data_IF_341735040488
#
_entry.id   IF_341735040488
#
_cell.length_a   1.000
_cell.length_b   1.000
_cell.length_c   1.000
_cell.angle_alpha   90.00
_cell.angle_beta   90.00
_cell.angle_gamma   90.00
#
_symmetry.space_group_name_H-M   'P 1'
#
loop_
_entity.id
_entity.type
_entity.pdbx_description
1 polymer ?
#
# COMPACT_ATOMS: atom_id res chain seq x y z
N UNK A 1 -25.41 16.61 -9.88
CA UNK A 1 -24.61 16.91 -8.53
C UNK A 1 -24.38 18.14 -7.99
N UNK A 2 -24.35 18.11 -6.91
CA UNK A 2 -24.16 20.33 -5.80
C UNK A 2 -23.19 19.60 -5.09
N UNK A 3 -22.68 18.55 -4.73
CA UNK A 3 -21.70 18.54 -3.54
C UNK A 3 -20.54 19.08 -4.35
N UNK A 4 -19.73 19.47 -5.57
CA UNK A 4 -18.56 19.75 -5.98
C UNK A 4 -18.24 21.24 -6.08
N UNK A 5 -19.05 21.78 -5.97
CA UNK A 5 -20.02 22.86 -7.36
C UNK A 5 -18.76 24.20 -7.02
N UNK A 6 -18.88 24.40 -5.67
CA UNK A 6 -17.73 25.30 -4.57
C UNK A 6 -16.30 24.62 -4.71
N UNK A 7 -15.70 23.54 -5.18
CA UNK A 7 -14.39 23.04 -4.65
C UNK A 7 -13.69 23.53 -5.83
N UNK A 8 -11.97 23.49 -6.07
CA UNK A 8 -11.08 23.69 -7.06
C UNK A 8 -11.46 22.98 -8.57
N UNK A 9 -11.87 21.70 -8.29
CA UNK A 9 -12.15 20.15 -8.96
C UNK A 9 -13.09 20.76 -10.12
N UNK A 10 -14.14 21.67 -9.56
CA UNK A 10 -15.34 22.16 -10.41
C UNK A 10 -14.93 22.94 -11.36
N UNK A 11 -13.75 24.05 -11.06
CA UNK A 11 -13.33 24.44 -12.08
C UNK A 11 -12.08 23.89 -13.34
N UNK A 12 -11.63 22.64 -12.97
CA UNK A 12 -11.05 22.03 -14.12
C UNK A 12 -11.40 21.78 -15.34
N UNK A 13 -12.69 22.28 -16.01
CA UNK A 13 -13.56 22.23 -17.16
C UNK A 13 -14.32 21.44 -16.98
N UNK A 14 -14.88 21.23 -18.31
CA UNK A 14 -16.04 20.27 -18.43
C UNK A 14 -15.58 19.16 -18.83
N UNK A 15 -14.10 18.27 -19.43
CA UNK A 15 -13.99 17.26 -19.02
C UNK A 15 -14.19 16.49 -18.25
N UNK A 16 -14.03 16.75 -17.18
CA UNK A 16 -14.36 16.02 -15.51
C UNK A 16 -15.26 16.19 -14.77
N UNK A 17 -16.13 17.76 -15.57
CA UNK A 17 -18.10 17.16 -14.66
C UNK A 17 -18.54 16.33 -15.87
N UNK A 18 -18.50 16.19 -16.88
CA UNK A 18 -18.40 15.01 -17.69
C UNK A 18 -18.89 13.94 -16.85
N UNK A 19 -18.03 13.32 -16.24
CA UNK A 19 -17.89 11.93 -15.38
C UNK A 19 -18.48 11.98 -14.16
N UNK A 20 -18.95 13.07 -13.62
CA UNK A 20 -19.36 13.12 -12.16
C UNK A 20 -20.70 12.44 -11.78
N UNK A 21 -20.59 11.67 -10.87
CA UNK A 21 -22.18 10.74 -10.65
C UNK A 21 -21.99 9.54 -12.07
N UNK A 22 -20.97 9.55 -13.16
CA UNK A 22 -21.64 8.53 -14.40
C UNK A 22 -21.65 7.46 -14.02
N UNK A 23 -20.54 6.88 -13.11
CA UNK A 23 -20.68 5.16 -12.64
C UNK A 23 -20.76 4.90 -11.40
N UNK A 24 -21.62 3.87 -11.10
CA UNK A 24 -21.83 3.53 -10.00
C UNK A 24 -20.35 2.49 -9.29
N UNK A 25 -20.20 2.79 -7.80
CA UNK A 25 -18.79 2.33 -7.54
C UNK A 25 -19.33 1.12 -6.30
N UNK A 26 -18.29 0.05 -6.77
CA UNK A 26 -18.40 -0.55 -5.33
C UNK A 26 -16.91 -0.21 -4.76
N UNK A 27 -16.97 0.19 -3.29
CA UNK A 27 -16.23 0.37 -2.08
C UNK A 27 -15.85 -0.53 -1.22
N UNK A 28 -14.63 -1.21 -0.97
CA UNK A 28 -14.33 -1.89 -0.04
C UNK A 28 -13.12 -1.22 0.86
N UNK A 29 -13.22 -1.23 2.29
CA UNK A 29 -11.66 -1.08 2.35
C UNK A 29 -11.62 -2.44 3.74
N UNK A 30 -10.31 -3.02 3.53
CA UNK A 30 -10.19 -4.40 4.40
C UNK A 30 -9.05 -3.49 6.04
N UNK A 31 -9.06 -2.11 6.14
CA UNK A 31 -7.79 -1.46 7.07
C UNK A 31 -8.25 -2.15 8.51
N UNK A 32 -9.41 -2.30 8.97
CA UNK A 32 -10.13 -2.90 10.32
C UNK A 32 -10.00 -4.42 10.40
N UNK A 33 -9.66 -5.47 9.39
CA UNK A 33 -9.50 -6.39 9.71
C UNK A 33 -8.43 -6.69 9.87
N UNK A 34 -8.49 -7.35 11.43
CA UNK A 34 -7.46 -7.17 12.46
C UNK A 34 -7.82 -8.39 13.29
N UNK A 35 -7.82 -9.52 12.80
CA UNK A 35 -8.46 -10.66 13.36
C UNK A 35 -7.33 -11.98 14.07
N UNK A 36 -7.63 -12.80 14.75
CA UNK A 36 -6.77 -13.89 15.54
C UNK A 36 -6.99 -14.98 14.66
N UNK A 37 -8.16 -15.39 13.93
CA UNK A 37 -8.36 -16.48 13.45
C UNK A 37 -9.13 -16.20 12.60
N UNK A 38 -9.30 -17.23 10.92
CA UNK A 38 -9.68 -17.23 10.37
C UNK A 38 -10.67 -17.03 9.97
N UNK A 39 -11.96 -17.96 11.08
CA UNK A 39 -13.17 -17.86 11.28
C UNK A 39 -13.93 -16.04 11.62
N UNK A 40 -13.15 -15.65 12.65
CA UNK A 40 -13.27 -14.05 12.86
C UNK A 40 -12.62 -12.97 11.62
N UNK A 41 -12.04 -13.17 11.12
CA UNK A 41 -11.72 -12.63 9.71
C UNK A 41 -12.81 -12.95 8.64
N UNK A 42 -13.14 -14.41 8.78
CA UNK A 42 -13.88 -14.16 7.48
C UNK A 42 -15.58 -13.70 7.57
N UNK A 43 -15.46 -13.47 9.10
CA UNK A 43 -16.66 -13.19 9.07
C UNK A 43 -16.82 -11.70 9.22
N UNK A 44 -15.56 -11.07 9.72
CA UNK A 44 -15.54 -9.61 9.32
C UNK A 44 -15.76 -9.08 8.00
N UNK A 45 -14.96 -9.77 7.21
CA UNK A 45 -15.14 -9.60 5.87
C UNK A 45 -16.36 -9.78 5.03
N UNK A 46 -17.00 -10.79 5.66
CA UNK A 46 -18.56 -11.13 5.60
C UNK A 46 -19.44 -9.61 5.42
N UNK A 47 -19.12 -9.24 6.69
CA UNK A 47 -19.99 -7.90 6.91
C UNK A 47 -19.85 -7.07 6.33
N UNK A 48 -18.18 -6.61 5.97
CA UNK A 48 -18.08 -5.49 4.86
C UNK A 48 -18.78 -5.68 3.84
N UNK A 49 -18.40 -6.62 3.13
CA UNK A 49 -19.62 -7.11 1.89
C UNK A 49 -20.88 -6.98 1.68
N UNK A 50 -21.29 -7.23 2.97
CA UNK A 50 -22.86 -6.91 3.41
C UNK A 50 -23.49 -5.40 3.18
N UNK A 51 -22.41 -4.89 4.07
CA UNK A 51 -22.64 -2.80 4.20
C UNK A 51 -22.39 -2.60 2.99
N UNK A 52 -21.58 -3.10 1.95
CA UNK A 52 -21.73 -2.90 0.79
C UNK A 52 -22.40 -3.32 -0.46
N UNK A 53 -23.37 -4.09 0.28
CA UNK A 53 -24.82 -4.25 -0.61
C UNK A 53 -25.67 -3.70 -0.33
N UNK A 54 -25.53 -3.48 1.04
CA UNK A 54 -26.96 -2.59 1.83
C UNK A 54 -26.57 -0.67 1.27
N UNK A 55 -25.50 -0.91 1.11
CA UNK A 55 -25.37 0.63 0.07
C UNK A 55 -25.62 0.46 -1.58
N UNK A 56 -26.37 -0.16 -1.59
CA UNK A 56 -27.27 -0.85 -3.32
C UNK A 56 -27.86 -0.95 -3.09
N UNK A 57 -28.97 -1.11 -2.15
CA UNK A 57 -29.80 -1.52 -1.68
C UNK A 57 -31.27 -1.64 -2.86
N UNK A 58 -31.07 -0.31 -3.43
CA UNK A 58 -31.84 -0.23 -4.85
C UNK A 58 -32.26 -0.99 -5.85
N UNK A 59 -30.83 -1.71 -6.00
CA UNK A 59 -31.03 -3.14 -7.17
C UNK A 59 -32.02 -3.89 -6.33
N UNK A 60 -32.81 -3.86 -5.26
CA UNK A 60 -33.80 -5.21 -4.62
C UNK A 60 -35.20 -4.73 -6.00
N UNK A 61 -35.49 -3.59 -6.13
CA UNK A 61 -36.16 -2.46 -6.68
C UNK A 61 -36.22 -2.45 -8.37
N UNK A 62 -34.62 -2.80 -8.36
CA UNK A 62 -34.19 -2.66 -10.11
C UNK A 62 -35.18 -3.81 -11.09
N UNK A 63 -36.11 -3.47 -11.50
CA UNK A 63 -36.30 -3.92 -12.85
C UNK A 63 -36.07 -4.87 -14.68
N UNK A 64 -34.87 -4.76 -14.09
CA UNK A 64 -33.41 -5.24 -14.77
C UNK A 64 -32.84 -6.30 -14.36
N UNK A 65 -32.59 -6.14 -13.00
CA UNK A 65 -32.08 -7.19 -12.03
C UNK A 65 -33.41 -8.62 -12.07
N UNK A 66 -32.76 -10.10 -12.33
CA UNK A 66 -34.03 -11.47 -11.97
C UNK A 66 -34.17 -11.93 -10.75
N UNK A 67 -35.15 -12.37 -10.97
CA UNK A 67 -35.40 -12.80 -9.10
C UNK A 67 -34.39 -13.55 -8.46
N UNK A 68 -33.41 -14.24 -9.22
CA UNK A 68 -32.41 -15.08 -8.81
C UNK A 68 -31.46 -14.18 -8.21
N UNK A 69 -31.49 -13.13 -8.70
CA UNK A 69 -30.43 -12.20 -8.62
C UNK A 69 -30.59 -11.38 -7.47
N UNK A 70 -31.92 -11.09 -6.98
CA UNK A 70 -32.35 -10.12 -5.82
C UNK A 70 -32.60 -11.22 -4.66
N UNK A 71 -33.13 -12.84 -5.13
CA UNK A 71 -32.61 -13.20 -3.51
C UNK A 71 -31.23 -13.95 -3.40
N UNK A 72 -30.41 -14.04 -3.79
CA UNK A 72 -29.34 -13.83 -3.42
C UNK A 72 -28.46 -12.60 -2.79
N UNK A 73 -28.98 -11.27 -3.53
CA UNK A 73 -28.85 -10.52 -2.31
C UNK A 73 -29.58 -9.94 -1.44
N UNK A 74 -30.61 -10.17 -1.53
CA UNK A 74 -31.31 -10.52 0.27
C UNK A 74 -30.81 -11.71 1.27
N UNK A 75 -30.06 -12.61 0.87
CA UNK A 75 -29.78 -13.70 1.40
C UNK A 75 -28.35 -12.94 1.50
N UNK A 76 -27.43 -12.17 1.24
CA UNK A 76 -26.04 -11.53 1.47
C UNK A 76 -26.69 -10.30 2.81
N UNK A 77 -27.55 -9.51 2.54
CA UNK A 77 -28.17 -8.97 3.53
C UNK A 77 -28.56 -9.45 5.19
N UNK A 78 -29.44 -10.56 4.38
CA UNK A 78 -29.44 -11.31 6.00
C UNK A 78 -28.98 -11.94 6.84
N UNK A 79 -27.36 -12.49 5.92
CA UNK A 79 -26.14 -12.69 6.67
C UNK A 79 -26.64 -14.48 6.62
N UNK A 80 -27.36 -14.89 5.26
CA UNK A 80 -27.96 -16.34 5.34
C UNK A 80 -26.83 -16.64 4.32
N UNK A 81 -25.71 -16.01 3.58
CA UNK A 81 -24.79 -16.38 2.66
C UNK A 81 -23.91 -17.35 2.94
N UNK A 82 -23.69 -18.16 1.98
CA UNK A 82 -22.23 -19.04 2.36
C UNK A 82 -20.86 -18.67 1.76
N UNK A 83 -19.97 -19.46 2.24
CA UNK A 83 -18.67 -19.06 1.68
C UNK A 83 -18.20 -19.00 -0.03
N UNK A 84 -18.91 -19.62 -0.66
CA UNK A 84 -19.19 -19.44 -1.71
C UNK A 84 -19.86 -18.32 -2.37
N UNK A 85 -20.98 -17.68 -1.78
CA UNK A 85 -21.70 -16.97 -1.96
C UNK A 85 -20.57 -15.22 -1.88
N UNK A 86 -20.25 -15.60 -0.75
CA UNK A 86 -19.41 -14.31 -0.13
C UNK A 86 -18.05 -13.95 -1.14
N UNK A 87 -17.16 -15.54 -1.45
CA UNK A 87 -16.05 -15.28 -2.45
C UNK A 87 -16.50 -14.87 -4.15
N UNK A 88 -18.36 -15.01 -4.42
CA UNK A 88 -18.58 -14.70 -5.35
C UNK A 88 -18.98 -13.29 -5.73
N UNK A 89 -19.40 -12.19 -4.46
CA UNK A 89 -20.01 -11.25 -4.22
C UNK A 89 -19.97 -9.92 -4.68
N UNK A 90 -18.38 -10.13 -5.12
CA UNK A 90 -17.93 -8.64 -6.21
C UNK A 90 -18.41 -8.90 -7.45
N UNK A 91 -18.41 -10.03 -8.23
CA UNK A 91 -19.11 -10.64 -9.53
C UNK A 91 -20.23 -10.32 -9.26
N UNK A 92 -20.73 -10.89 -8.74
CA UNK A 92 -22.12 -10.53 -8.58
C UNK A 92 -22.93 -8.92 -8.82
N UNK A 93 -22.36 -8.62 -7.84
CA UNK A 93 -23.05 -6.88 -7.38
C UNK A 93 -22.44 -6.12 -8.01
N UNK A 94 -21.18 -6.43 -8.85
CA UNK A 94 -20.87 -5.72 -10.66
C UNK A 94 -21.53 -5.89 -11.14
N UNK A 95 -21.77 -7.61 -11.48
CA UNK A 95 -23.10 -7.53 -12.81
C UNK A 95 -24.31 -6.74 -12.31
N UNK A 96 -25.07 -6.72 -11.54
CA UNK A 96 -26.40 -6.31 -10.69
C UNK A 96 -26.28 -4.70 -11.29
N UNK A 97 -25.25 -3.90 -10.99
CA UNK A 97 -25.27 -3.15 -10.95
C UNK A 97 -25.32 -2.16 -12.54
N UNK A 98 -24.56 -3.29 -13.40
CA UNK A 98 -24.11 -2.82 -14.45
C UNK A 98 -25.53 -2.94 -15.68
N UNK A 99 -26.26 -4.45 -14.73
CA UNK A 99 -27.27 -4.43 -15.37
C UNK A 99 -28.61 -2.62 -15.42
N UNK A 100 -28.60 -2.99 -13.77
CA UNK A 100 -29.62 -1.71 -13.63
C UNK A 100 -28.60 -0.41 -14.16
N UNK A 101 -27.90 -0.16 -14.35
CA UNK A 101 -27.15 1.55 -14.77
C UNK A 101 -27.02 1.65 -16.48
N UNK A 102 -26.61 0.28 -16.82
CA UNK A 102 -26.47 -0.15 -17.99
C UNK A 102 -25.03 0.51 -18.42
N UNK A 103 -24.17 0.31 -17.32
CA UNK A 103 -22.55 1.06 -17.41
C UNK A 103 -21.87 0.31 -15.90
N UNK A 104 -20.41 -0.14 -16.64
CA UNK A 104 -20.04 -1.33 -16.04
C UNK A 104 -19.35 0.06 -14.30
N UNK A 105 -19.19 -0.77 -13.04
CA UNK A 105 -19.14 -0.01 -12.11
C UNK A 105 -17.66 0.40 -11.74
N UNK A 106 -17.28 1.17 -11.15
CA UNK A 106 -15.69 1.23 -10.73
C UNK A 106 -15.85 0.61 -9.39
N UNK A 107 -14.51 -0.44 -9.31
CA UNK A 107 -14.66 -1.22 -8.36
C UNK A 107 -13.34 -0.80 -7.49
N UNK A 108 -13.15 0.04 -6.22
CA UNK A 108 -11.94 0.42 -5.29
C UNK A 108 -11.78 -0.57 -4.12
N UNK A 109 -10.65 -0.81 -3.94
CA UNK A 109 -10.31 -1.76 -3.36
C UNK A 109 -9.35 -1.35 -2.63
N UNK A 110 -9.33 -1.34 -1.21
CA UNK A 110 -8.23 -0.13 -0.58
C UNK A 110 -7.93 -1.12 1.11
N UNK A 111 -6.70 -1.44 0.70
CA UNK A 111 -5.70 -2.31 2.14
C UNK A 111 -6.21 -3.51 2.25
N UNK A 112 -5.98 -4.17 0.71
CA UNK A 112 -6.27 -5.39 0.34
C UNK A 112 -5.72 -6.61 0.90
N UNK A 113 -4.07 -6.01 1.78
CA UNK A 113 -3.07 -6.67 2.13
C UNK A 113 -3.53 -6.83 3.52
N UNK A 114 -4.30 -5.71 4.55
CA UNK A 114 -4.15 -6.27 5.98
C UNK A 114 -4.67 -7.54 6.40
N UNK A 115 -5.85 -8.04 5.63
CA UNK A 115 -6.29 -9.71 6.43
C UNK A 115 -4.96 -10.57 5.62
N UNK A 116 -3.92 -10.11 4.69
CA UNK A 116 -3.70 -11.26 4.64
C UNK A 116 -2.28 -10.89 4.81
N UNK A 117 -1.68 -9.99 5.44
CA UNK A 117 -0.76 -9.88 6.38
C UNK A 117 -1.35 -10.20 7.92
N UNK A 118 -2.25 -10.11 8.08
CA UNK A 118 -2.65 -10.89 9.41
C UNK A 118 -2.72 -12.55 9.37
N UNK A 119 -3.39 -12.83 8.59
CA UNK A 119 -3.58 -14.14 8.04
C UNK A 119 -2.01 -14.94 8.67
N UNK A 120 -1.20 -13.70 7.83
CA UNK A 120 0.27 -15.01 8.14
C UNK A 120 1.02 -14.69 9.08
N UNK A 121 0.79 -13.31 10.23
CA UNK A 121 0.92 -12.97 11.32
C UNK A 121 0.45 -14.63 12.37
N UNK A 122 -0.85 -14.78 12.26
CA UNK A 122 -1.03 -15.79 13.14
C UNK A 122 -1.48 -16.82 12.61
N UNK A 123 -0.81 -16.97 11.37
CA UNK A 123 -0.58 -18.50 11.19
C UNK A 123 -1.87 -19.13 10.68
N UNK A 124 -2.81 -18.59 9.83
CA UNK A 124 -3.82 -19.14 9.00
C UNK A 124 -3.90 -18.01 7.43
N UNK A 125 -2.69 -18.14 6.92
CA UNK A 125 -2.34 -17.38 5.54
C UNK A 125 -2.76 -18.34 4.53
N UNK A 126 -2.85 -19.79 4.07
CA UNK A 126 -3.25 -20.05 2.92
C UNK A 126 -4.51 -19.75 3.36
N UNK A 127 -5.49 -20.11 3.95
CA UNK A 127 -6.81 -19.74 3.91
C UNK A 127 -7.00 -18.50 3.78
N UNK A 128 -6.87 -17.48 3.90
CA UNK A 128 -6.84 -15.75 3.73
C UNK A 128 -6.12 -15.98 2.20
N UNK A 129 -5.36 -16.41 1.77
CA UNK A 129 -4.77 -16.42 0.43
C UNK A 129 -5.85 -17.08 -0.42
N UNK A 130 -6.13 -18.33 -0.42
CA UNK A 130 -7.70 -18.95 -0.90
C UNK A 130 -8.36 -17.96 -1.41
N UNK A 131 -9.40 -17.92 -0.29
CA UNK A 131 -10.43 -16.88 0.26
C UNK A 131 -10.19 -15.49 -0.75
N UNK A 132 -9.13 -14.40 -0.72
CA UNK A 132 -8.86 -13.35 -1.27
C UNK A 132 -8.73 -13.88 -2.58
N UNK A 133 -8.18 -14.73 -3.47
CA UNK A 133 -8.05 -14.93 -4.81
C UNK A 133 -9.39 -15.05 -5.28
N UNK A 134 -9.80 -15.98 -4.47
CA UNK A 134 -11.32 -16.42 -5.13
C UNK A 134 -12.15 -14.95 -4.87
N UNK A 135 -12.47 -14.16 -4.22
CA UNK A 135 -13.22 -12.75 -4.32
C UNK A 135 -12.72 -11.93 -4.84
N UNK A 136 -11.19 -11.58 -5.57
CA UNK A 136 -11.20 -11.29 -6.42
C UNK A 136 -10.69 -11.22 -7.96
N UNK A 137 -10.78 -12.85 -8.07
CA UNK A 137 -10.82 -13.31 -9.09
C UNK A 137 -12.08 -13.31 -10.05
N UNK A 138 -13.40 -13.49 -9.52
CA UNK A 138 -14.45 -13.24 -9.77
C UNK A 138 -15.14 -12.04 -10.55
N UNK A 139 -14.63 -10.97 -9.73
CA UNK A 139 -14.63 -9.82 -10.58
C UNK A 139 -13.74 -8.88 -10.80
N UNK A 140 -12.69 -9.54 -10.50
CA UNK A 140 -11.21 -8.50 -11.63
C UNK A 140 -9.91 -9.84 -12.14
N UNK A 141 -10.62 -9.21 -13.81
CA UNK A 141 -9.12 -10.22 -14.06
C UNK A 141 -8.34 -9.40 -15.52
N UNK A 142 -7.25 -9.94 -15.39
CA UNK A 142 -6.28 -9.34 -16.25
C UNK A 142 -5.71 -7.95 -15.69
N UNK A 143 -5.42 -7.53 -14.30
CA UNK A 143 -5.08 -6.52 -13.76
C UNK A 143 -3.54 -6.15 -14.53
N UNK A 144 -3.40 -4.93 -14.86
CA UNK A 144 -2.51 -4.28 -15.31
C UNK A 144 -1.77 -2.98 -13.87
N UNK A 145 -0.70 -3.99 -13.36
CA UNK A 145 0.14 -3.24 -12.73
C UNK A 145 0.70 -2.05 -12.66
N UNK A 146 0.66 -1.36 -11.94
CA UNK A 146 1.45 -0.21 -11.89
C UNK A 146 2.47 0.34 -10.48
N UNK A 147 3.64 -0.29 -10.18
CA UNK A 147 4.37 -0.55 -9.08
C UNK A 147 4.64 1.25 -8.95
N UNK A 148 5.70 1.27 -7.67
CA UNK A 148 6.55 2.78 -7.47
C UNK A 148 7.79 2.78 -8.78
N UNK A 149 8.57 1.65 -9.76
CA UNK A 149 9.06 1.47 -10.36
C UNK A 149 8.53 2.33 -11.89
N UNK A 150 7.07 1.99 -11.66
CA UNK A 150 6.61 2.43 -13.34
C UNK A 150 6.28 3.87 -13.44
N UNK A 151 6.14 4.35 -14.53
CA UNK A 151 6.43 5.75 -14.76
C UNK A 151 5.14 6.37 -14.68
N UNK A 152 4.28 5.43 -15.64
CA UNK A 152 2.79 5.91 -15.83
C UNK A 152 1.87 6.96 -14.98
N UNK A 153 2.29 6.72 -13.93
CA UNK A 153 1.51 7.27 -12.08
C UNK A 153 2.33 8.04 -11.63
N UNK A 154 3.42 7.99 -12.01
CA UNK A 154 4.81 8.49 -11.03
C UNK A 154 4.43 9.43 -10.29
N UNK A 155 3.63 10.74 -10.98
CA UNK A 155 3.60 12.11 -9.98
C UNK A 155 2.57 11.77 -9.04
N UNK A 156 1.58 11.33 -9.41
CA UNK A 156 0.27 10.91 -8.28
C UNK A 156 0.65 10.27 -6.88
N UNK A 157 1.55 9.44 -6.74
CA UNK A 157 1.79 8.88 -5.42
C UNK A 157 2.18 9.65 -4.10
N UNK A 158 2.79 11.06 -4.62
CA UNK A 158 2.90 12.02 -3.42
C UNK A 158 2.79 13.12 -3.99
N UNK A 159 3.35 14.44 -3.52
CA UNK A 159 3.77 15.90 -3.60
C UNK A 159 4.81 15.95 -4.97
N UNK A 160 4.56 16.81 -5.81
CA UNK A 160 5.84 17.21 -6.66
C UNK A 160 6.60 18.08 -6.48
N UNK A 161 8.03 18.57 -6.56
CA UNK A 161 8.58 19.43 -5.38
C UNK A 161 7.71 20.83 -5.84
N UNK A 162 7.24 21.05 -7.30
CA UNK A 162 6.34 21.92 -7.49
C UNK A 162 5.21 22.14 -6.75
N UNK A 163 4.63 21.33 -6.52
CA UNK A 163 3.32 21.53 -5.30
C UNK A 163 3.77 21.95 -3.84
N UNK A 164 4.91 21.08 -3.44
CA UNK A 164 5.59 21.62 -2.53
C UNK A 164 6.36 23.11 -2.13
N UNK A 165 6.76 23.56 -3.47
CA UNK A 165 7.19 24.92 -3.32
C UNK A 165 5.69 25.74 -3.43
N UNK A 166 4.69 25.28 -4.12
CA UNK A 166 3.65 26.12 -4.06
C UNK A 166 2.78 26.06 -2.43
N UNK A 167 3.04 24.73 -1.78
CA UNK A 167 2.35 24.76 -0.27
C UNK A 167 3.43 25.56 0.57
N UNK A 168 4.57 25.97 0.39
CA UNK A 168 5.25 26.30 0.82
C UNK A 168 5.24 27.98 1.03
N UNK A 169 5.26 28.27 -0.23
CA UNK A 169 4.95 29.53 -0.44
C UNK A 169 2.95 29.59 0.00
N UNK A 170 2.01 29.57 0.36
CA UNK A 170 1.23 29.63 0.89
C UNK A 170 0.70 29.78 2.33
N UNK A 171 1.59 28.99 3.00
CA UNK A 171 2.03 29.32 4.29
C UNK A 171 2.93 30.28 5.01
N UNK A 172 3.62 31.05 3.89
CA UNK A 172 4.83 31.96 3.85
C UNK A 172 5.90 31.80 4.15
N UNK A 173 6.19 30.31 3.76
CA UNK A 173 7.59 29.45 4.42
C UNK A 173 8.17 29.18 3.28
N UNK A 174 8.28 30.07 2.31
CA UNK A 174 9.66 29.83 0.66
C UNK A 174 11.07 29.55 1.14
N UNK A 175 11.44 30.08 1.90
CA UNK A 175 13.05 30.01 2.99
C UNK A 175 13.26 28.76 3.27
N UNK A 176 12.23 27.97 3.98
CA UNK A 176 11.86 26.38 4.17
C UNK A 176 12.18 25.52 2.87
N UNK A 177 12.15 25.62 2.38
CA UNK A 177 12.18 24.95 0.76
C UNK A 177 13.25 23.71 1.08
N UNK A 178 14.43 24.33 1.11
CA UNK A 178 15.72 23.23 1.52
C UNK A 178 15.76 22.84 2.81
N UNK A 179 15.02 22.98 3.72
CA UNK A 179 14.38 22.48 5.08
C UNK A 179 13.94 20.90 5.23
N UNK A 180 12.37 21.28 3.90
CA UNK A 180 11.75 20.38 3.53
C UNK A 180 12.29 19.65 2.56
N UNK A 181 13.20 19.94 1.74
CA UNK A 181 13.92 18.82 0.77
C UNK A 181 14.90 17.40 1.92
N UNK A 182 15.80 18.15 2.55
CA UNK A 182 16.03 17.43 3.13
C UNK A 182 15.69 16.67 4.16
N UNK A 183 14.07 16.84 4.66
CA UNK A 183 13.66 16.23 5.55
C UNK A 183 12.95 14.89 4.84
N UNK A 184 12.04 15.36 4.03
CA UNK A 184 10.99 14.80 3.28
C UNK A 184 11.09 14.74 1.81
N UNK A 185 11.63 14.83 1.00
CA UNK A 185 12.33 14.55 -0.26
C UNK A 185 12.88 13.31 -0.46
N UNK A 186 13.06 12.98 -1.59
CA UNK A 186 14.08 11.24 -1.88
C UNK A 186 13.26 10.75 -2.65
N UNK A 187 12.00 10.35 -2.60
CA UNK A 187 11.39 9.32 -3.33
C UNK A 187 11.43 9.38 -4.62
N UNK A 188 11.79 8.36 -5.53
CA UNK A 188 11.63 8.39 -7.00
C UNK A 188 10.81 7.48 -7.17
N UNK A 189 9.67 7.49 -8.18
CA UNK A 189 8.39 7.06 -8.33
C UNK A 189 8.80 7.09 -10.24
N UNK A 190 9.45 6.20 -10.35
CA UNK A 190 9.48 5.88 -12.12
C UNK A 190 10.52 7.20 -12.30
N UNK A 191 9.69 8.01 -13.41
CA UNK A 191 10.07 8.95 -13.57
C UNK A 191 10.17 10.15 -12.75
N UNK A 192 9.58 10.38 -11.60
CA UNK A 192 9.00 11.48 -11.10
C UNK A 192 9.77 11.78 -9.78
N UNK A 193 10.17 12.66 -9.41
CA UNK A 193 10.70 13.01 -7.92
C UNK A 193 9.36 13.31 -6.60
N UNK A 194 9.21 12.12 -5.55
CA UNK A 194 8.31 12.55 -4.74
C UNK A 194 8.09 13.14 -3.43
N UNK A 195 7.33 13.44 -2.74
CA UNK A 195 7.51 14.21 -1.50
C UNK A 195 6.50 13.42 -0.85
N UNK A 196 6.46 12.63 0.76
CA UNK A 196 5.65 12.12 1.44
C UNK A 196 4.34 13.12 1.63
N UNK A 197 3.22 12.47 1.16
CA UNK A 197 2.37 13.41 1.37
C UNK A 197 1.85 14.11 2.86
N UNK A 198 1.72 13.26 3.83
CA UNK A 198 1.94 13.20 5.07
C UNK A 198 2.91 14.01 5.71
N UNK A 199 4.23 13.25 5.60
CA UNK A 199 4.72 13.99 6.58
C UNK A 199 4.99 15.60 5.78
N UNK A 200 5.41 16.22 4.81
CA UNK A 200 5.11 17.73 4.02
C UNK A 200 3.76 18.21 4.52
N UNK A 201 2.33 17.65 4.92
CA UNK A 201 1.59 18.64 5.30
C UNK A 201 1.84 18.64 7.40
N UNK A 202 2.25 17.25 7.92
CA UNK A 202 2.59 17.51 9.29
C UNK A 202 3.78 18.64 9.60
N UNK A 203 4.49 18.82 8.45
CA UNK A 203 5.72 19.96 9.14
C UNK A 203 4.65 21.06 8.82
N UNK A 204 3.61 21.75 8.23
CA UNK A 204 3.08 22.91 7.79
C UNK A 204 2.40 22.96 9.55
N UNK A 205 1.90 21.84 9.56
CA UNK A 205 0.83 21.64 11.14
C UNK A 205 1.48 21.80 11.82
N UNK A 206 3.01 20.89 12.40
CA UNK A 206 3.86 21.30 13.52
C UNK A 206 4.29 22.43 13.58
N UNK A 207 4.16 23.85 12.90
CA UNK A 207 4.53 25.16 12.57
C UNK A 207 6.05 25.25 11.72
N UNK A 208 6.16 24.34 10.92
CA UNK A 208 7.24 24.43 10.08
C UNK A 208 8.52 24.20 11.17
N UNK A 209 8.43 22.99 11.62
CA UNK A 209 9.64 22.63 12.40
C UNK A 209 9.51 20.75 12.36
N UNK A 210 10.85 20.09 11.57
CA UNK A 210 10.64 18.90 11.29
C UNK A 210 11.06 18.51 12.10
N UNK A 211 9.97 17.16 12.09
CA UNK A 211 10.04 15.97 12.54
C UNK A 211 10.08 14.50 12.11
N UNK A 212 10.33 13.33 12.77
CA UNK A 212 9.85 12.32 11.98
C UNK A 212 8.50 11.99 12.04
N UNK A 213 7.40 12.48 10.77
CA UNK A 213 6.02 12.18 10.85
C UNK A 213 5.57 10.64 10.30
N UNK A 214 6.37 9.88 9.84
CA UNK A 214 5.95 9.13 8.88
C UNK A 214 5.57 8.08 10.38
N UNK A 215 4.61 7.08 10.06
CA UNK A 215 4.40 6.54 11.33
C UNK A 215 4.33 4.84 10.22
N UNK A 216 4.92 3.83 10.76
CA UNK A 216 4.72 2.61 10.47
C UNK A 216 3.08 1.89 10.89
N UNK A 217 2.67 1.52 10.06
CA UNK A 217 1.30 0.75 10.41
C UNK A 217 1.44 -0.38 9.92
N UNK A 218 1.71 -1.44 10.71
CA UNK A 218 1.55 -3.34 10.25
C UNK A 218 3.00 -3.56 9.74
N UNK A 219 3.80 -3.04 9.19
CA UNK A 219 4.68 -3.64 8.42
C UNK A 219 5.99 -4.18 9.68
N UNK A 220 6.19 -3.72 10.76
CA UNK A 220 7.39 -3.39 11.73
C UNK A 220 7.03 -4.95 11.85
N UNK A 221 5.90 -5.91 12.21
CA UNK A 221 6.41 -7.30 13.15
C UNK A 221 7.34 -8.25 11.52
N UNK A 222 6.57 -7.95 10.39
CA UNK A 222 7.28 -8.68 9.11
C UNK A 222 8.73 -8.21 8.75
N UNK A 223 9.16 -7.52 9.22
CA UNK A 223 10.56 -7.02 9.35
C UNK A 223 11.47 -7.78 10.09
N UNK A 224 10.83 -7.59 11.27
CA UNK A 224 11.49 -8.30 12.53
C UNK A 224 11.60 -9.87 12.33
N UNK A 225 10.80 -10.33 11.75
CA UNK A 225 10.75 -11.73 11.33
C UNK A 225 11.88 -12.18 10.24
N UNK A 226 11.68 -11.09 9.29
CA UNK A 226 12.95 -11.51 7.93
C UNK A 226 14.30 -10.87 8.14
N UNK A 227 14.41 -10.02 9.34
CA UNK A 227 15.85 -9.62 10.15
C UNK A 227 16.46 -10.58 11.19
N UNK A 228 15.46 -11.52 11.40
CA UNK A 228 15.87 -12.63 12.64
C UNK A 228 16.61 -13.55 11.64
N UNK A 229 16.55 -14.11 10.56
CA UNK A 229 17.40 -15.01 9.96
C UNK A 229 18.26 -13.95 9.12
N UNK A 230 18.68 -13.05 8.82
CA UNK A 230 19.16 -12.63 8.43
C UNK A 230 20.93 -12.75 8.84
N UNK A 231 22.00 -12.81 7.43
CA UNK A 231 23.36 -13.20 7.80
C UNK A 231 24.32 -12.02 7.94
N UNK A 232 25.11 -12.12 8.15
CA UNK A 232 26.29 -10.68 8.37
C UNK A 232 26.26 -9.57 7.40
N UNK A 233 26.03 -10.16 6.24
CA UNK A 233 26.21 -9.52 4.82
C UNK A 233 25.15 -8.61 4.92
N UNK A 234 23.61 -9.11 5.23
CA UNK A 234 22.63 -8.12 5.00
C UNK A 234 22.87 -7.43 6.24
N UNK A 235 23.30 -7.55 7.80
CA UNK A 235 23.75 -7.01 8.48
C UNK A 235 24.49 -5.78 8.42
N UNK A 236 25.45 -6.21 7.45
CA UNK A 236 26.63 -4.84 6.83
C UNK A 236 26.17 -3.90 5.85
N UNK A 237 25.26 -4.54 5.14
CA UNK A 237 24.19 -3.71 4.05
C UNK A 237 23.76 -3.09 4.74
N UNK A 238 22.72 -3.26 5.70
CA UNK A 238 21.91 -2.57 6.21
C UNK A 238 22.57 -1.13 7.41
N UNK A 239 23.85 -1.41 8.08
CA UNK A 239 24.54 -0.48 8.09
C UNK A 239 24.69 0.75 7.43
N UNK A 240 25.41 0.18 6.08
CA UNK A 240 25.68 1.14 5.47
C UNK A 240 24.87 2.03 4.86
N UNK A 241 23.40 1.62 4.59
CA UNK A 241 22.63 2.38 3.91
C UNK A 241 22.53 3.39 5.16
N UNK A 242 22.38 2.91 6.46
CA UNK A 242 22.21 4.09 7.57
C UNK A 242 23.30 5.43 7.24
N UNK A 243 24.61 4.88 6.96
CA UNK A 243 25.70 5.99 6.80
C UNK A 243 25.56 6.02 5.24
N UNK A 244 24.09 6.45 4.53
CA UNK A 244 24.20 7.47 3.34
C UNK A 244 24.69 6.60 2.13
N UNK A 245 25.19 5.52 2.19
CA UNK A 245 25.83 4.54 1.27
C UNK A 245 24.52 3.78 0.33
N UNK A 246 24.85 3.33 -1.17
CA UNK A 246 23.94 2.66 -1.31
C UNK A 246 24.17 1.62 -1.94
N UNK A 247 23.14 0.35 -2.25
CA UNK A 247 23.12 -0.75 -2.38
C UNK A 247 22.96 -1.33 -3.73
N UNK A 248 23.43 -2.25 -4.61
CA UNK A 248 22.51 -2.35 -5.58
C UNK A 248 22.33 -4.24 -5.31
N UNK A 249 20.98 -4.28 -5.49
CA UNK A 249 20.16 -5.34 -5.06
C UNK A 249 19.00 -5.59 -6.40
N UNK A 250 19.03 -7.01 -6.02
CA UNK A 250 17.77 -7.48 -7.11
C UNK A 250 15.94 -7.05 -6.05
N UNK A 251 15.32 -6.21 -7.26
CA UNK A 251 14.02 -5.77 -6.21
C UNK A 251 12.94 -7.02 -7.08
N UNK A 252 11.98 -7.41 -6.56
CA UNK A 252 11.01 -8.16 -6.83
C UNK A 252 9.84 -7.58 -6.35
N UNK A 253 9.06 -6.78 -6.95
CA UNK A 253 7.91 -5.71 -6.25
C UNK A 253 6.34 -6.87 -5.88
N UNK A 254 6.89 -7.97 -6.31
CA UNK A 254 5.50 -8.51 -6.14
C UNK A 254 6.03 -9.53 -4.96
N UNK A 255 6.96 -9.52 -4.05
CA UNK A 255 7.33 -10.55 -3.41
C UNK A 255 6.19 -10.79 -2.67
N UNK A 256 5.75 -12.11 -2.35
CA UNK A 256 4.88 -12.36 -1.46
C UNK A 256 5.57 -12.87 0.06
N UNK A 257 4.65 -13.12 1.28
CA UNK A 257 5.36 -13.03 3.09
C UNK A 257 5.98 -14.55 2.65
N UNK A 258 5.45 -15.48 2.09
CA UNK A 258 6.27 -17.21 2.24
C UNK A 258 7.59 -17.10 1.68
N UNK A 259 7.38 -15.97 1.11
CA UNK A 259 9.40 -15.95 -0.06
C UNK A 259 10.14 -15.03 0.70
N UNK A 260 9.89 -14.56 1.09
CA UNK A 260 10.10 -13.35 2.37
C UNK A 260 11.48 -14.53 3.76
N UNK A 261 10.67 -15.37 4.14
CA UNK A 261 11.24 -15.76 5.02
C UNK A 261 12.98 -17.36 4.47
N UNK A 262 12.09 -17.21 3.24
CA UNK A 262 13.08 -18.76 2.63
C UNK A 262 14.36 -17.72 1.50
N UNK A 263 14.37 -16.38 1.09
CA UNK A 263 15.18 -15.75 1.05
C UNK A 263 15.13 -14.44 1.47
N UNK A 264 16.37 -14.09 2.40
CA UNK A 264 17.09 -13.00 3.21
C UNK A 264 16.86 -11.60 2.33
N UNK A 265 17.73 -11.63 1.16
CA UNK A 265 17.64 -10.84 0.26
C UNK A 265 16.88 -9.96 -0.46
N UNK A 266 15.07 -10.94 -0.22
CA UNK A 266 13.95 -9.91 -0.91
C UNK A 266 13.35 -8.91 0.86
N UNK A 267 14.39 -8.94 1.62
CA UNK A 267 14.58 -7.81 2.53
C UNK A 267 14.39 -6.44 1.74
N UNK A 268 15.66 -6.33 0.81
CA UNK A 268 15.33 -5.13 -0.03
C UNK A 268 14.13 -4.63 -0.40
N UNK A 269 13.81 -5.88 -1.14
CA UNK A 269 12.81 -5.71 -1.82
C UNK A 269 11.16 -5.21 -1.05
N UNK A 270 10.99 -5.97 0.21
CA UNK A 270 10.19 -5.81 1.40
C UNK A 270 10.14 -3.87 1.39
N UNK A 271 11.31 -3.43 1.97
CA UNK A 271 11.96 -2.36 2.12
C UNK A 271 11.83 -0.68 1.67
N UNK A 272 12.00 -1.84 -0.12
CA UNK A 272 11.39 -0.44 -1.22
C UNK A 272 10.31 -0.38 -0.92
N UNK A 273 9.44 -1.50 -1.09
CA UNK A 273 7.67 -1.56 -1.53
C UNK A 273 7.32 -0.61 -0.17
N UNK A 274 7.91 -0.93 1.16
CA UNK A 274 7.20 -0.10 2.53
C UNK A 274 7.64 0.62 2.64
N UNK A 275 8.55 1.65 1.49
CA UNK A 275 8.88 3.01 1.78
C UNK A 275 10.31 3.09 2.68
N UNK A 276 11.03 2.32 3.00
CA UNK A 276 12.11 2.59 4.07
C UNK A 276 13.14 3.12 2.95
N UNK A 277 13.08 2.35 1.72
CA UNK A 277 14.26 2.67 0.58
C UNK A 277 13.94 3.63 -0.54
N UNK A 278 14.61 4.31 -1.35
CA UNK A 278 14.05 4.73 -2.72
C UNK A 278 14.95 3.89 -3.80
N UNK A 279 14.65 3.85 -5.11
CA UNK A 279 15.65 3.75 -5.54
C UNK A 279 16.17 4.90 -7.15
N UNK A 280 17.45 4.76 -6.67
CA UNK A 280 18.20 5.79 -7.45
C UNK A 280 18.22 5.82 -9.06
N UNK A 281 18.65 4.38 -9.07
CA UNK A 281 18.22 3.53 -10.95
C UNK A 281 17.75 2.44 -10.53
N UNK A 282 17.00 1.70 -11.67
CA UNK A 282 16.26 0.60 -11.97
C UNK A 282 16.29 0.23 -13.48
N UNK A 283 17.62 -0.89 -13.39
CA UNK A 283 17.48 -1.77 -14.53
C UNK A 283 16.82 -2.50 -14.84
N UNK A 284 16.00 -3.17 -16.11
CA UNK A 284 15.82 -4.27 -16.37
C UNK A 284 16.65 -5.13 -16.21
N UNK A 285 16.98 -6.61 -15.00
CA UNK A 285 17.46 -7.87 -15.29
C UNK A 285 16.94 -8.37 -16.44
N UNK A 286 17.49 -9.69 -16.80
CA UNK A 286 17.29 -10.84 -17.62
C UNK A 286 16.24 -11.29 -16.45
N UNK A 287 15.11 -11.35 -17.07
CA UNK A 287 13.04 -12.16 -16.64
C UNK A 287 12.52 -11.27 -16.38
N UNK A 288 12.63 -9.91 -16.28
CA UNK A 288 11.62 -8.90 -16.06
C UNK A 288 11.58 -8.75 -14.88
N UNK A 289 12.41 -8.77 -13.56
CA UNK A 289 12.91 -8.11 -12.82
C UNK A 289 13.75 -7.57 -12.77
N UNK A 290 14.02 -6.35 -11.97
CA UNK A 290 14.68 -5.45 -11.42
C UNK A 290 16.36 -5.19 -10.90
N UNK A 291 17.19 -5.24 -11.42
CA UNK A 291 18.30 -4.78 -10.48
C UNK A 291 18.60 -3.07 -10.50
N UNK A 292 18.20 -2.53 -8.97
CA UNK A 292 18.04 -1.68 -8.50
C UNK A 292 19.32 -0.82 -7.16
N UNK A 293 19.78 -0.04 -7.59
CA UNK A 293 20.63 0.98 -6.95
C UNK A 293 20.05 1.83 -5.52
N UNK A 294 19.68 1.06 -4.85
CA UNK A 294 18.91 1.57 -3.41
C UNK A 294 19.69 2.05 -2.48
N UNK A 295 18.40 3.26 -1.46
CA UNK A 295 19.20 3.62 -0.51
C UNK A 295 18.12 4.75 -0.04
N UNK A 296 18.69 5.27 1.37
CA UNK A 296 17.60 5.89 2.23
C UNK A 296 17.23 7.10 1.87
N UNK A 297 15.42 7.23 1.98
CA UNK A 297 15.34 8.75 1.01
C UNK A 297 16.25 9.60 1.72
N UNK A 298 15.51 10.00 2.82
CA UNK A 298 15.64 11.16 3.34
C UNK A 298 15.96 10.83 5.31
N UNK A 299 16.20 11.96 5.43
CA UNK A 299 16.49 12.14 7.39
C UNK A 299 15.11 11.75 8.05
N UNK A 300 14.52 11.73 7.83
CA UNK A 300 12.91 11.49 8.56
C UNK A 300 13.63 9.99 8.46
N UNK A 301 13.04 8.97 7.30
CA UNK A 301 13.12 7.97 7.26
C UNK A 301 14.44 7.15 7.63
N UNK A 302 15.77 7.91 7.72
CA UNK A 302 17.05 7.50 8.43
C UNK A 302 16.66 7.63 9.87
N UNK A 303 15.75 8.21 10.66
CA UNK A 303 15.49 8.10 11.64
C UNK A 303 14.48 6.74 12.38
N UNK A 304 13.51 6.83 11.57
CA UNK A 304 12.81 5.87 11.80
C UNK A 304 13.36 4.34 11.64
N UNK A 305 14.11 3.97 10.29
CA UNK A 305 14.83 3.30 9.78
C UNK A 305 16.16 2.82 11.21
N UNK A 306 16.67 3.42 11.75
CA UNK A 306 17.24 3.19 12.43
C UNK A 306 16.69 2.61 13.94
N UNK A 307 15.55 3.35 14.24
CA UNK A 307 14.51 2.97 15.31
C UNK A 307 14.12 1.53 15.17
N UNK A 308 13.67 1.27 14.18
CA UNK A 308 12.75 0.32 13.78
C UNK A 308 13.67 -0.86 13.19
N UNK A 309 14.44 -0.89 13.03
CA UNK A 309 15.64 -1.84 11.54
C UNK A 309 16.65 -2.37 13.03
N UNK A 310 17.88 -1.38 13.41
CA UNK A 310 19.06 -1.55 13.45
C UNK A 310 18.81 -1.57 14.58
N UNK A 311 18.25 -1.06 15.77
CA UNK A 311 18.05 -0.92 17.02
C UNK A 311 17.61 -2.60 17.38
N UNK A 312 16.56 -3.02 16.62
CA UNK A 312 16.30 -4.34 16.99
C UNK A 312 17.17 -5.40 16.56
N UNK A 313 17.69 -5.00 15.32
CA UNK A 313 18.76 -6.28 15.01
C UNK A 313 20.07 -6.45 16.10
N UNK A 314 20.64 -5.30 16.80
CA UNK A 314 21.19 -5.38 17.56
C UNK A 314 20.69 -6.51 19.15
N UNK A 315 19.60 -6.93 19.37
CA UNK A 315 19.22 -7.48 20.47
C UNK A 315 18.78 -8.69 19.65
N UNK A 316 18.41 -8.37 18.55
CA UNK A 316 18.77 -10.18 17.98
C UNK A 316 20.27 -11.07 17.56
N UNK A 317 20.65 -10.54 16.93
CA UNK A 317 22.67 -10.55 17.18
C UNK A 317 23.53 -10.82 18.21
N UNK A 318 23.94 -12.37 18.26
CA UNK A 318 24.47 -12.40 19.91
C UNK A 318 25.66 -11.22 19.90
N UNK A 319 25.77 -10.53 20.51
CA UNK A 319 27.51 -10.05 21.19
C UNK A 319 28.52 -10.48 20.77
N UNK A 320 28.98 -11.67 20.47
CA UNK A 320 29.88 -12.78 20.13
C UNK A 320 30.11 -12.20 18.92
N UNK A 321 28.95 -11.70 17.68
CA UNK A 321 29.07 -12.19 16.48
C UNK A 321 29.39 -10.49 15.63
N UNK A 322 29.35 -9.48 16.84
CA UNK A 322 28.91 -7.81 16.78
C UNK A 322 30.75 -7.76 16.59
N UNK A 323 31.74 -8.20 17.27
CA UNK A 323 32.81 -8.21 17.49
C UNK A 323 33.61 -8.39 16.53
N UNK A 324 33.53 -9.55 15.62
CA UNK A 324 34.50 -9.90 14.83
C UNK A 324 33.86 -8.92 13.71
N UNK A 325 32.66 -8.46 13.26
CA UNK A 325 32.46 -7.33 12.08
C UNK A 325 33.49 -6.31 12.21
N UNK A 326 33.54 -6.15 13.49
CA UNK A 326 34.85 -4.34 14.18
C UNK A 326 35.78 -4.75 13.78
N UNK A 327 36.12 -5.99 13.55
CA UNK A 327 37.95 -6.70 13.69
C UNK A 327 38.43 -7.34 12.59
N UNK A 328 37.93 -7.45 11.66
CA UNK A 328 38.02 -7.21 10.39
C UNK A 328 39.26 -6.02 9.74
N UNK A 329 40.09 -6.56 9.82
CA UNK A 329 41.68 -5.53 9.17
C UNK A 329 41.45 -5.05 7.81
N UNK A 330 41.64 -3.90 7.42
CA UNK A 330 42.10 -3.31 6.34
C UNK A 330 42.95 -3.98 4.87
#
# INVERSE_FOLDING_TARGET
SVYFKDKKIWKCGKNYRDYQGKYPVIFITFKDVKRDTWEETYTHISKIVREEFERHRELLDSPRCSRYEKEYFKNMLEGKADSTDVMTSLQKLSQMLDEHYGIGPIIIIDEYDTPIQQGYMQGFYDEVILFMRNLFSGGLNNLAVNSILDSRYSEYFGFTPEEVKEIARYYGAQEKYEEICAWYDGYRFGSSEIFNPWSVINYFRNHCRPRAFWQSTGNNEIIGEILADADADIYEHLNELLQGKSILTYIDTGVIYPQIRNNPSSVYSFLLVAGYLKALKAETAFGGDYMCEVSLPNREIAVVYNKEILQKLEYMIPQATAVSVQEAPD
#
